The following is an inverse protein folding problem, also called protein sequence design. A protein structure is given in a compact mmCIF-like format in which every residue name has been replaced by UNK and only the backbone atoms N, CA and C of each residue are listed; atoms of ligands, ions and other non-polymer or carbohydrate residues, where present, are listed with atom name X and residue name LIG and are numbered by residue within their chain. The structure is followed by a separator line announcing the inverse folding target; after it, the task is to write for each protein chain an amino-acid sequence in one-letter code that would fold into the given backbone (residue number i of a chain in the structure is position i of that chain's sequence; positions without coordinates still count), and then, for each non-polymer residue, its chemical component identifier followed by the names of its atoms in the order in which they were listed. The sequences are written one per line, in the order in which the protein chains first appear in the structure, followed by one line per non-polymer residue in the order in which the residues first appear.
data_IF_972884466170
#
_entry.id   IF_972884466170
#
_cell.length_a   1.000
_cell.length_b   1.000
_cell.length_c   1.000
_cell.angle_alpha   90.00
_cell.angle_beta   90.00
_cell.angle_gamma   90.00
#
_symmetry.space_group_name_H-M   'P 1'
#
loop_
_entity.id
_entity.type
_entity.pdbx_description
1 polymer ?
#
# COMPACT_ATOMS: atom_id res chain seq x y z
N UNK A 1 26.21 17.50 -19.04
CA UNK A 1 25.71 15.91 -18.18
C UNK A 1 25.11 15.18 -19.36
N UNK A 2 25.67 14.01 -19.61
CA UNK A 2 25.35 12.81 -20.49
C UNK A 2 24.00 12.33 -20.44
N UNK A 3 22.96 12.85 -20.37
CA UNK A 3 21.41 11.70 -20.56
C UNK A 3 21.30 10.62 -21.33
N UNK A 4 21.78 9.38 -20.94
CA UNK A 4 22.12 8.09 -21.29
C UNK A 4 20.86 7.67 -21.37
N UNK A 5 20.31 6.73 -22.93
CA UNK A 5 19.12 6.35 -22.44
C UNK A 5 18.53 5.31 -21.31
N UNK A 6 19.84 4.39 -20.77
CA UNK A 6 19.60 4.03 -19.55
C UNK A 6 19.15 4.91 -18.22
N UNK A 7 19.14 6.01 -18.13
CA UNK A 7 19.11 6.69 -16.90
C UNK A 7 17.63 7.62 -17.29
N UNK A 8 17.37 7.57 -18.28
CA UNK A 8 15.86 7.97 -18.76
C UNK A 8 14.73 6.94 -18.24
N UNK A 9 15.33 5.63 -18.80
CA UNK A 9 14.47 4.28 -18.79
C UNK A 9 14.43 4.10 -17.23
N UNK A 10 15.56 4.11 -16.19
CA UNK A 10 15.24 3.82 -14.88
C UNK A 10 14.20 5.10 -13.75
N UNK A 11 14.74 6.15 -14.41
CA UNK A 11 13.47 7.66 -13.99
C UNK A 11 12.43 7.72 -14.56
N UNK A 12 11.64 6.74 -15.35
CA UNK A 12 10.71 6.73 -16.04
C UNK A 12 10.33 5.39 -14.95
N UNK A 13 10.61 4.34 -14.90
CA UNK A 13 9.99 3.14 -13.96
C UNK A 13 9.73 4.05 -12.10
N UNK A 14 10.32 4.83 -11.65
CA UNK A 14 10.67 5.12 -10.31
C UNK A 14 9.29 6.35 -10.50
N UNK A 15 8.94 7.08 -11.44
CA UNK A 15 8.00 7.68 -11.82
C UNK A 15 6.39 6.89 -12.23
N UNK A 16 6.70 5.60 -12.74
CA UNK A 16 5.31 4.68 -12.86
C UNK A 16 4.82 4.41 -11.60
N UNK A 17 5.62 4.13 -10.55
CA UNK A 17 5.64 3.58 -9.38
C UNK A 17 5.09 4.48 -8.55
N UNK A 18 5.54 5.71 -8.30
CA UNK A 18 5.49 6.55 -7.48
C UNK A 18 3.60 7.27 -7.95
N UNK A 19 3.24 7.69 -9.61
CA UNK A 19 1.86 7.42 -9.84
C UNK A 19 1.03 6.53 -9.28
N UNK A 20 1.59 5.22 -9.45
CA UNK A 20 0.85 4.26 -9.42
C UNK A 20 0.34 4.76 -7.66
N UNK A 21 1.29 4.24 -6.74
CA UNK A 21 1.13 4.82 -5.18
C UNK A 21 -0.26 6.09 -5.76
N UNK A 22 0.26 6.72 -6.30
CA UNK A 22 -0.74 7.92 -5.73
C UNK A 22 -1.84 7.60 -6.06
N UNK A 23 -2.10 7.28 -7.58
CA UNK A 23 -3.10 6.15 -7.49
C UNK A 23 -3.93 5.35 -7.06
N UNK A 24 -3.39 4.16 -6.28
CA UNK A 24 -4.03 3.63 -4.94
C UNK A 24 -4.35 4.38 -3.59
N UNK A 25 -3.51 5.61 -3.33
CA UNK A 25 -3.98 6.61 -2.51
C UNK A 25 -5.16 7.45 -2.63
N UNK A 26 -6.00 7.46 -3.72
CA UNK A 26 -7.15 8.19 -4.60
C UNK A 26 -8.23 7.30 -4.83
N UNK A 27 -8.10 6.07 -5.28
CA UNK A 27 -8.73 5.40 -4.66
C UNK A 27 -9.47 4.74 -3.78
N UNK A 28 -8.01 4.45 -2.73
CA UNK A 28 -8.60 4.06 -1.74
C UNK A 28 -9.50 5.37 -0.89
N UNK A 29 -8.93 6.40 -0.87
CA UNK A 29 -9.75 7.76 -0.60
C UNK A 29 -11.01 7.98 -1.20
N UNK A 30 -10.97 7.69 -2.31
CA UNK A 30 -12.31 7.82 -2.79
C UNK A 30 -13.36 6.93 -2.87
N UNK A 31 -12.80 5.52 -2.07
CA UNK A 31 -13.68 4.53 -1.66
C UNK A 31 -14.45 4.59 -0.53
N UNK A 32 -13.34 4.62 -0.01
CA UNK A 32 -14.18 5.35 1.75
C UNK A 32 -15.01 6.32 1.87
N UNK A 33 -14.50 7.43 1.09
CA UNK A 33 -15.68 8.42 1.27
C UNK A 33 -17.17 7.99 0.65
N UNK A 34 -17.14 7.43 -0.39
CA UNK A 34 -18.44 6.81 -1.29
C UNK A 34 -18.83 5.55 0.57
N UNK A 35 -18.17 5.08 0.80
CA UNK A 35 -18.91 4.06 2.08
C UNK A 35 -19.27 4.65 3.12
N UNK A 36 -18.41 6.06 3.68
CA UNK A 36 -19.06 7.03 4.26
C UNK A 36 -20.57 7.48 4.08
N UNK A 37 -20.41 8.00 2.63
CA UNK A 37 -21.95 8.51 1.91
C UNK A 37 -22.88 7.50 2.04
N UNK A 38 -22.50 6.57 1.41
CA UNK A 38 -23.77 5.60 1.29
C UNK A 38 -23.99 4.93 2.67
N UNK A 39 -23.38 4.79 3.44
CA UNK A 39 -23.85 4.32 5.11
C UNK A 39 -24.32 5.65 5.53
N UNK A 40 -24.70 6.64 5.72
CA UNK A 40 -24.80 7.92 6.38
C UNK A 40 -26.35 7.66 5.08
N UNK A 41 -26.65 7.85 4.30
CA UNK A 41 -27.44 7.91 3.25
C UNK A 41 -28.43 7.27 3.76
N UNK A 42 -28.55 5.85 3.78
CA UNK A 42 -29.17 4.54 4.33
C UNK A 42 -29.56 4.56 5.61
N UNK A 43 -28.69 5.20 6.58
CA UNK A 43 -28.97 5.68 8.15
C UNK A 43 -30.15 6.84 8.58
N UNK A 44 -31.69 6.41 8.11
CA UNK A 44 -32.15 7.22 7.99
C UNK A 44 -32.65 8.13 9.26
N UNK A 45 -31.58 8.17 10.55
CA UNK A 45 -32.12 8.58 12.13
C UNK A 45 -31.05 9.17 12.29
N UNK A 46 -29.78 9.81 11.99
CA UNK A 46 -28.81 10.57 12.81
C UNK A 46 -28.55 11.84 13.27
N UNK A 47 -28.24 11.90 14.24
CA UNK A 47 -28.60 12.89 15.42
C UNK A 47 -28.48 14.39 14.70
N UNK A 48 -29.14 15.06 15.25
CA UNK A 48 -28.70 17.12 15.13
C UNK A 48 -27.55 17.35 14.72
N UNK A 49 -26.22 16.30 14.92
CA UNK A 49 -24.93 16.89 14.79
C UNK A 49 -24.63 15.66 13.86
N UNK A 50 -24.70 16.21 12.21
CA UNK A 50 -24.04 15.32 11.10
C UNK A 50 -22.14 15.42 11.40
N UNK A 51 -21.76 16.09 12.17
CA UNK A 51 -20.16 15.62 12.39
C UNK A 51 -20.10 14.80 13.76
N UNK A 52 -21.05 14.46 14.48
CA UNK A 52 -20.72 13.63 15.50
C UNK A 52 -21.29 11.98 14.43
N UNK A 53 -21.68 12.16 13.47
CA UNK A 53 -22.59 10.96 12.81
C UNK A 53 -21.24 10.54 12.31
N UNK A 54 -20.87 11.34 11.19
CA UNK A 54 -19.97 11.39 10.97
C UNK A 54 -18.46 10.85 11.27
N UNK A 55 -18.17 11.14 12.76
CA UNK A 55 -17.32 10.41 13.77
C UNK A 55 -17.46 9.03 14.13
N UNK A 56 -18.67 9.14 14.05
CA UNK A 56 -19.49 7.66 14.73
C UNK A 56 -19.21 6.44 13.64
N UNK A 57 -19.42 6.96 12.62
CA UNK A 57 -19.50 6.42 10.99
C UNK A 57 -17.75 6.04 10.98
N UNK A 58 -17.03 6.67 10.73
CA UNK A 58 -15.71 6.57 10.33
C UNK A 58 -14.85 5.79 11.84
N UNK A 59 -14.72 6.08 13.02
CA UNK A 59 -14.57 5.15 13.71
C UNK A 59 -15.08 3.98 14.32
N UNK A 60 -16.01 3.58 13.64
CA UNK A 60 -16.77 1.90 14.08
C UNK A 60 -17.22 1.50 12.92
N UNK A 61 -16.60 1.94 11.98
CA UNK A 61 -17.10 1.13 10.17
C UNK A 61 -15.84 0.90 9.26
N UNK A 62 -14.53 1.47 10.01
CA UNK A 62 -13.37 1.10 9.47
C UNK A 62 -12.77 1.63 8.27
N UNK A 63 -13.72 2.10 7.37
CA UNK A 63 -13.69 2.82 5.84
C UNK A 63 -13.00 3.19 5.38
N UNK A 64 -11.39 4.38 6.95
CA UNK A 64 -10.60 4.78 6.66
C UNK A 64 -9.54 3.65 6.46
N UNK A 65 -9.68 3.17 6.82
CA UNK A 65 -7.91 1.83 7.39
C UNK A 65 -7.42 1.82 6.01
N UNK A 66 -7.85 1.58 4.87
CA UNK A 66 -7.25 1.60 4.01
C UNK A 66 -6.34 2.71 3.48
N UNK A 67 -6.93 3.63 3.62
CA UNK A 67 -6.10 5.14 3.27
C UNK A 67 -5.16 5.30 4.22
N UNK A 68 -5.38 5.44 5.53
CA UNK A 68 -4.13 5.51 6.85
C UNK A 68 -3.31 4.46 6.33
N UNK A 69 -3.21 3.38 5.77
CA UNK A 69 -2.53 2.10 5.45
C UNK A 69 -2.30 2.78 4.49
N UNK A 70 -2.37 3.57 2.93
CA UNK A 70 -2.41 3.28 1.43
C UNK A 70 -1.16 5.10 2.18
N UNK A 71 -1.61 5.81 3.06
CA UNK A 71 -0.56 7.38 3.59
C UNK A 71 0.67 6.70 3.35
N UNK A 72 1.49 5.43 4.28
CA UNK A 72 2.41 4.92 4.43
C UNK A 72 3.44 5.14 2.92
N UNK A 73 3.16 4.61 2.47
CA UNK A 73 3.55 4.58 0.41
C UNK A 73 3.80 5.98 -0.09
N UNK A 74 2.43 6.65 0.24
CA UNK A 74 2.21 8.07 -0.34
C UNK A 74 3.05 9.01 0.24
N UNK A 75 3.39 9.15 1.57
CA UNK A 75 4.45 9.85 1.87
C UNK A 75 5.52 9.58 1.41
N UNK A 76 5.95 8.39 1.83
CA UNK A 76 7.29 7.57 1.12
C UNK A 76 7.77 8.40 0.19
N UNK A 77 7.02 8.57 -1.18
CA UNK A 77 7.70 8.90 -2.48
C UNK A 77 7.93 9.99 -2.31
N UNK A 78 7.26 10.72 -1.31
CA UNK A 78 8.45 12.32 -1.37
C UNK A 78 9.40 12.14 -0.76
N UNK A 79 9.38 11.53 0.08
CA UNK A 79 11.12 11.21 0.97
C UNK A 79 11.86 10.75 0.06
N UNK A 80 13.15 11.69 -0.58
CA UNK A 80 14.26 11.01 -1.47
C UNK A 80 14.83 10.10 -0.67
N UNK A 81 14.69 9.52 0.53
CA UNK A 81 16.04 8.81 1.36
C UNK A 81 15.84 7.47 1.67
N UNK A 82 16.55 6.77 2.39
CA UNK A 82 16.40 5.23 2.68
C UNK A 82 14.85 5.44 3.31
N UNK A 83 14.40 6.13 4.27
CA UNK A 83 13.10 5.84 4.98
C UNK A 83 11.91 6.00 3.88
N UNK A 84 12.35 6.63 3.01
CA UNK A 84 10.92 7.02 2.41
C UNK A 84 10.77 5.29 1.60
N UNK A 85 12.01 4.89 0.66
CA UNK A 85 12.30 3.90 0.42
C UNK A 85 11.82 2.58 1.37
N UNK A 86 11.84 2.63 2.59
CA UNK A 86 11.58 1.68 3.45
C UNK A 86 9.83 1.96 3.46
N UNK A 87 9.31 2.79 3.68
CA UNK A 87 8.24 3.00 3.57
C UNK A 87 6.74 2.38 2.05
N UNK A 88 7.91 2.97 1.24
CA UNK A 88 7.06 2.22 -0.05
C UNK A 88 7.42 0.86 0.06
N UNK A 89 8.42 -0.18 0.05
CA UNK A 89 8.30 -1.29 0.23
C UNK A 89 7.70 -2.37 1.33
N UNK A 90 7.71 -1.73 2.59
CA UNK A 90 6.84 -2.52 3.38
C UNK A 90 5.67 -2.46 3.63
N UNK A 91 5.01 -0.91 2.63
CA UNK A 91 3.41 -1.32 2.34
C UNK A 91 3.40 -2.66 1.16
N UNK A 92 4.44 -2.95 -0.12
CA UNK A 92 4.14 -4.04 -1.28
C UNK A 92 4.46 -5.04 0.18
N UNK A 93 5.16 -5.02 1.43
CA UNK A 93 5.21 -6.43 1.92
C UNK A 93 4.08 -6.54 2.55
N UNK A 94 3.06 -5.48 2.83
CA UNK A 94 2.09 -5.68 3.55
C UNK A 94 0.97 -6.25 2.78
N UNK A 95 1.13 -5.49 1.54
CA UNK A 95 -0.01 -5.85 0.03
C UNK A 95 -0.24 -7.76 -0.23
N UNK A 96 1.25 -7.58 -0.36
CA UNK A 96 1.74 -9.44 -0.30
C UNK A 96 1.00 -10.05 0.46
N UNK A 97 1.26 -10.06 2.19
CA UNK A 97 1.15 -10.46 3.22
C UNK A 97 -0.38 -10.92 3.48
N UNK A 98 -1.13 -9.69 2.98
CA UNK A 98 -2.72 -9.70 3.32
C UNK A 98 -2.81 -10.91 2.00
N UNK A 99 -2.59 -10.51 0.90
CA UNK A 99 -3.29 -11.33 -0.13
C UNK A 99 -3.09 -13.15 0.31
N UNK A 100 -1.39 -13.14 0.78
CA UNK A 100 -1.49 -14.55 1.08
C UNK A 100 -2.21 -14.70 2.55
N UNK A 101 -2.77 -13.69 2.89
CA UNK A 101 -3.30 -14.48 4.59
C UNK A 101 -4.76 -14.61 4.08
N UNK A 102 -5.41 -13.86 2.93
CA UNK A 102 -6.99 -14.14 2.50
C UNK A 102 -6.82 -15.17 1.58
N UNK A 103 -5.88 -15.37 0.73
CA UNK A 103 -6.05 -16.93 0.16
C UNK A 103 -6.12 -17.99 1.26
N UNK A 104 -5.68 -17.74 2.04
CA UNK A 104 -5.38 -18.95 3.31
C UNK A 104 -6.72 -19.06 4.35
N UNK A 105 -7.53 -17.74 4.48
CA UNK A 105 -8.95 -17.93 5.10
C UNK A 105 -9.86 -18.18 4.39
N UNK A 106 -9.65 -18.04 2.65
CA UNK A 106 -11.37 -17.96 2.20
C UNK A 106 -11.25 -19.60 1.55
N UNK A 107 -10.07 -20.53 1.90
CA UNK A 107 -10.33 -21.81 1.25
C UNK A 107 -10.76 -21.47 -0.42
N UNK A 108 -9.47 -21.10 -1.24
CA UNK A 108 -10.08 -20.72 -2.34
C UNK A 108 -10.30 -21.91 -3.28
N UNK A 109 -11.79 -22.34 -3.78
CA UNK A 109 -11.54 -23.42 -4.91
C UNK A 109 -12.11 -22.65 -6.23
N UNK A 110 -12.43 -21.65 -6.01
CA UNK A 110 -12.91 -20.90 -7.51
C UNK A 110 -11.46 -20.52 -8.31
N UNK A 111 -11.18 -20.62 -9.46
CA UNK A 111 -10.06 -20.90 -10.51
C UNK A 111 -10.27 -19.45 -10.98
N UNK A 112 -10.95 -18.43 -11.04
CA UNK A 112 -10.83 -17.12 -11.43
C UNK A 112 -10.55 -16.49 -10.38
N UNK A 113 -10.94 -16.50 -9.40
CA UNK A 113 -10.50 -16.37 -7.95
C UNK A 113 -9.08 -16.36 -7.74
N UNK A 114 -8.61 -17.40 -7.90
CA UNK A 114 -7.30 -18.07 -7.74
C UNK A 114 -6.26 -17.18 -9.17
N UNK A 115 -6.90 -17.29 -10.15
CA UNK A 115 -6.26 -16.38 -11.06
C UNK A 115 -5.56 -15.14 -10.81
N UNK A 116 -6.50 -14.37 -10.78
CA UNK A 116 -6.65 -12.98 -10.23
C UNK A 116 -5.80 -12.69 -8.83
N UNK A 117 -5.47 -13.58 -7.88
CA UNK A 117 -4.66 -13.27 -6.94
C UNK A 117 -3.34 -13.79 -7.01
N UNK A 118 -2.88 -14.72 -8.20
CA UNK A 118 -1.49 -14.79 -8.91
C UNK A 118 -1.07 -13.89 -9.90
N UNK A 119 -2.15 -13.11 -10.14
CA UNK A 119 -1.63 -12.13 -11.34
C UNK A 119 -1.55 -11.00 -9.96
N UNK A 120 -1.70 -10.58 -9.16
CA UNK A 120 -1.73 -9.70 -8.20
C UNK A 120 -0.88 -9.80 -7.20
N UNK A 121 -0.42 -11.11 -6.98
CA UNK A 121 0.71 -11.08 -6.50
C UNK A 121 2.13 -10.62 -7.42
N UNK A 122 2.18 -11.27 -8.44
CA UNK A 122 3.05 -11.36 -9.61
C UNK A 122 3.28 -9.74 -9.59
N UNK A 123 2.74 -8.69 -9.70
CA UNK A 123 2.82 -7.67 -9.95
C UNK A 123 3.68 -6.47 -8.59
N UNK A 124 2.67 -6.71 -7.46
CA UNK A 124 3.04 -6.88 -6.30
C UNK A 124 4.54 -6.74 -6.34
N UNK A 125 5.31 -7.89 -6.41
CA UNK A 125 6.23 -8.69 -6.58
C UNK A 125 7.11 -8.32 -7.44
N UNK A 126 6.67 -7.80 -8.65
CA UNK A 126 7.54 -7.40 -9.79
C UNK A 126 8.29 -5.56 -9.49
N UNK A 127 7.05 -4.84 -8.71
CA UNK A 127 7.28 -3.50 -7.94
C UNK A 127 8.72 -4.20 -6.89
N UNK A 128 8.30 -4.52 -6.17
CA UNK A 128 9.47 -4.78 -4.94
C UNK A 128 10.65 -4.96 -5.93
N UNK A 129 10.95 -6.01 -6.58
CA UNK A 129 12.43 -6.21 -7.60
C UNK A 129 12.69 -5.26 -7.79
N UNK A 130 11.59 -3.96 -9.13
CA UNK A 130 11.98 -2.90 -9.29
C UNK A 130 12.74 -2.11 -8.68
N UNK A 131 12.06 -2.02 -7.29
CA UNK A 131 12.39 -0.73 -6.20
C UNK A 131 13.79 -1.45 -5.58
N UNK A 132 14.06 -2.69 -5.92
CA UNK A 132 15.62 -3.34 -5.44
C UNK A 132 16.52 -3.67 -6.64
N UNK A 133 16.21 -2.26 -7.74
CA UNK A 133 17.15 -2.27 -8.76
C UNK A 133 18.61 -1.18 -8.28
N UNK A 134 20.02 -1.73 -8.60
CA UNK A 134 20.62 -0.58 -7.99
C UNK A 134 20.62 0.61 -8.21
N UNK A 135 19.96 0.95 -9.42
CA UNK A 135 19.95 2.60 -10.08
C UNK A 135 18.93 2.95 -8.61
N UNK A 136 17.95 2.41 -9.41
CA UNK A 136 16.86 2.93 -7.74
C UNK A 136 16.98 3.39 -6.75
N UNK A 137 17.91 1.90 -6.21
CA UNK A 137 17.74 2.40 -4.62
C UNK A 137 19.15 2.87 -4.34
N UNK A 138 20.22 3.13 -5.09
CA UNK A 138 21.40 3.76 -4.67
C UNK A 138 21.09 5.00 -5.19
N UNK A 139 20.46 5.86 -6.23
CA UNK A 139 20.54 6.98 -6.87
C UNK A 139 19.60 7.42 -6.57
N UNK A 140 18.06 7.07 -6.00
CA UNK A 140 17.02 7.92 -5.93
C UNK A 140 16.81 7.46 -3.97
N UNK A 141 17.60 7.20 -3.28
CA UNK A 141 17.27 6.69 -2.33
C UNK A 141 18.64 6.59 -1.40
N UNK A 142 19.89 6.65 -1.73
CA UNK A 142 21.08 6.45 -1.42
C UNK A 142 21.31 5.40 -0.79
N UNK A 143 20.26 3.96 -1.12
CA UNK A 143 21.07 2.42 -0.32
C UNK A 143 22.18 2.37 -1.10
N UNK A 144 23.10 1.65 -0.06
CA UNK A 144 24.59 1.08 -0.41
C UNK A 144 24.26 -0.26 -0.94
N UNK A 145 25.02 -1.37 -1.52
CA UNK A 145 24.23 -2.73 -2.15
C UNK A 145 24.63 -3.31 -0.91
N UNK A 146 25.36 -3.49 -0.12
CA UNK A 146 25.57 -3.87 1.57
C UNK A 146 24.58 -4.03 2.59
N UNK A 147 23.60 -2.77 2.70
CA UNK A 147 22.99 -1.97 2.93
C UNK A 147 21.22 -2.78 2.65
N UNK A 148 21.38 -3.02 1.59
CA UNK A 148 19.98 -3.01 0.66
C UNK A 148 18.89 -4.08 1.26
N UNK A 149 20.41 -5.65 1.34
CA UNK A 149 19.23 -6.70 2.39
C UNK A 149 18.92 -6.46 3.96
N UNK A 150 19.56 -5.85 4.50
CA UNK A 150 18.92 -5.04 6.07
C UNK A 150 18.04 -4.33 5.60
N UNK A 151 17.76 -3.78 4.76
CA UNK A 151 16.50 -2.46 4.68
C UNK A 151 15.38 -3.13 4.27
N UNK A 152 15.70 -4.49 3.12
CA UNK A 152 14.77 -4.87 2.84
C UNK A 152 14.13 -5.95 3.86
N UNK A 153 14.61 -6.48 4.88
CA UNK A 153 13.78 -7.10 5.71
C UNK A 153 13.69 -6.20 7.25
N UNK A 154 13.78 -5.10 7.20
CA UNK A 154 13.25 -4.15 7.95
C UNK A 154 11.73 -3.78 7.27
N UNK A 155 11.99 -3.51 6.08
CA UNK A 155 10.42 -3.08 5.01
C UNK A 155 9.36 -3.93 5.35
N UNK A 156 9.80 -5.22 4.86
CA UNK A 156 9.18 -6.78 5.28
C UNK A 156 9.04 -6.88 6.49
N UNK A 157 9.07 -6.65 7.50
CA UNK A 157 9.12 -6.97 8.98
C UNK A 157 7.80 -6.01 9.28
N UNK A 158 8.23 -4.55 8.85
CA UNK A 158 6.68 -3.48 8.64
C UNK A 158 5.69 -4.02 8.08
N UNK A 159 6.03 -4.49 6.89
CA UNK A 159 4.84 -5.09 6.44
C UNK A 159 4.04 -6.24 6.98
N UNK A 160 4.71 -6.85 7.88
CA UNK A 160 4.11 -8.55 8.31
C UNK A 160 3.16 -7.53 9.12
N UNK A 161 3.82 -6.69 10.44
CA UNK A 161 3.36 -5.97 11.36
C UNK A 161 2.41 -5.17 11.23
N UNK A 162 1.76 -4.95 10.09
CA UNK A 162 0.82 -3.65 9.65
C UNK A 162 -0.03 -5.03 9.34
N UNK A 163 0.13 -6.21 8.73
CA UNK A 163 -1.06 -7.25 8.39
C UNK A 163 -1.41 -7.69 9.64
N UNK A 164 -0.29 -8.09 10.79
CA UNK A 164 -1.03 -8.57 12.22
C UNK A 164 -1.80 -7.94 12.64
N UNK A 165 -1.52 -6.21 13.13
CA UNK A 165 -1.86 -5.57 13.63
C UNK A 165 -3.74 -5.07 12.70
N UNK A 166 -3.84 -5.26 11.53
CA UNK A 166 -5.44 -5.74 11.11
C UNK A 166 -5.98 -6.57 11.34
N UNK A 167 -5.16 -7.84 11.55
CA UNK A 167 -5.80 -9.37 11.72
C UNK A 167 -6.31 -8.98 13.01
N UNK A 168 -5.66 -8.44 14.38
CA UNK A 168 -6.05 -8.61 15.54
C UNK A 168 -7.26 -7.28 15.39
N UNK A 169 -7.17 -6.23 15.39
CA UNK A 169 -8.41 -5.49 15.17
C UNK A 169 -10.06 -6.09 14.56
N UNK A 170 -9.36 -7.07 13.45
CA UNK A 170 -10.51 -7.72 13.05
C UNK A 170 -11.33 -8.48 13.44
N UNK A 171 -10.35 -9.85 14.13
CA UNK A 171 -10.90 -10.49 15.45
C UNK A 171 -11.51 -9.75 16.38
N UNK A 172 -11.07 -8.57 17.39
CA UNK A 172 -11.92 -8.24 17.85
C UNK A 172 -13.70 -7.47 17.47
#
# INVERSE_FOLDING_TARGET
MKLTLENLKDNYLILIIKIFIAFLFIFNLTNAILKITDHYDVAYSFSESKIADYFYITTRFSYLRPVIISLLPFIGVFIKRKIGWILIQSYFYFLISNLVFMVIKDDLIDNDLIFFYVISFSILFLIIILMNKKKISKLNYGIKKEELTSKNIIAFILGMLITLILLLIKAN
#
